data_IF_928653534347
#
_entry.id   IF_928653534347
#
_cell.length_a   1.000
_cell.length_b   1.000
_cell.length_c   1.000
_cell.angle_alpha   90.00
_cell.angle_beta   90.00
_cell.angle_gamma   90.00
#
_symmetry.space_group_name_H-M   'P 1'
#
loop_
_entity.id
_entity.type
_entity.pdbx_description
1 polymer ?
#
# COMPACT_ATOMS: atom_id res chain seq x y z
N UNK A 1 -0.05 -0.52 19.43
CA UNK A 1 -0.91 0.32 18.54
C UNK A 1 -0.06 0.12 17.18
N UNK A 2 -0.91 -0.27 16.40
CA UNK A 2 -0.30 -0.75 15.13
C UNK A 2 -0.48 0.35 13.86
N UNK A 3 0.94 1.28 13.85
CA UNK A 3 0.37 2.24 12.95
C UNK A 3 -0.42 2.02 11.54
N UNK A 4 -1.25 2.97 10.81
CA UNK A 4 -1.84 2.38 9.49
C UNK A 4 -0.53 3.23 8.68
N UNK A 5 -0.12 2.24 7.99
CA UNK A 5 0.86 2.50 6.61
C UNK A 5 0.78 2.02 5.20
N UNK A 6 0.55 3.23 4.52
CA UNK A 6 0.35 3.48 3.20
C UNK A 6 1.90 3.07 2.23
N UNK A 7 2.04 1.85 1.70
CA UNK A 7 3.06 1.67 0.68
C UNK A 7 2.64 1.95 -0.72
N UNK A 8 3.40 2.35 -1.28
CA UNK A 8 2.63 2.98 -2.78
C UNK A 8 3.89 2.24 -3.48
N UNK A 9 3.45 1.61 -4.95
CA UNK A 9 3.97 0.65 -5.66
C UNK A 9 4.56 -0.60 -5.14
N UNK A 10 3.94 -1.14 -4.33
CA UNK A 10 4.91 -1.96 -3.26
C UNK A 10 4.72 -3.68 -3.96
N UNK A 11 3.43 -3.39 -4.99
CA UNK A 11 3.66 -4.98 -5.90
C UNK A 11 4.61 -5.56 -6.45
N UNK A 12 5.80 -4.42 -6.79
CA UNK A 12 7.07 -4.61 -7.46
C UNK A 12 7.92 -5.66 -6.59
N UNK A 13 9.46 -5.92 -7.14
CA UNK A 13 10.46 -6.84 -6.30
C UNK A 13 10.94 -6.72 -5.51
N UNK A 14 10.87 -5.47 -4.56
CA UNK A 14 11.56 -4.72 -3.13
C UNK A 14 10.29 -4.61 -2.97
N UNK A 15 9.13 -4.28 -3.18
CA UNK A 15 8.11 -3.48 -2.58
C UNK A 15 7.36 -4.87 -1.77
N UNK A 16 7.33 -6.33 -2.35
CA UNK A 16 7.03 -6.95 -2.28
C UNK A 16 7.11 -8.19 -0.79
N UNK A 17 8.78 -7.81 -0.78
CA UNK A 17 9.40 -8.07 0.43
C UNK A 17 9.51 -7.43 1.34
N UNK A 18 8.92 -6.30 1.38
CA UNK A 18 8.31 -4.84 2.55
C UNK A 18 7.65 -5.28 3.10
N UNK A 19 6.33 -5.48 2.36
CA UNK A 19 4.70 -6.04 2.74
C UNK A 19 5.25 -7.81 3.33
N UNK A 20 5.85 -8.75 2.57
CA UNK A 20 6.13 -9.53 3.30
C UNK A 20 6.74 -9.75 5.01
N UNK A 21 7.49 -8.31 5.22
CA UNK A 21 7.87 -8.35 6.73
C UNK A 21 7.81 -7.29 7.37
N UNK A 22 5.86 -6.35 6.94
CA UNK A 22 5.53 -5.87 7.59
C UNK A 22 4.03 -5.61 7.55
N UNK A 23 3.24 -6.58 7.44
CA UNK A 23 2.07 -7.19 7.31
C UNK A 23 1.54 -7.65 8.72
N UNK A 24 2.55 -8.18 9.35
CA UNK A 24 2.14 -8.80 10.67
C UNK A 24 2.48 -7.47 11.95
N UNK A 25 2.94 -6.66 11.89
CA UNK A 25 3.07 -5.51 12.46
C UNK A 25 2.55 -3.98 12.75
N UNK A 26 2.16 -4.04 11.08
CA UNK A 26 1.50 -2.50 11.04
C UNK A 26 0.01 -2.84 10.28
N UNK A 27 -0.74 -1.99 10.27
CA UNK A 27 -2.01 -2.21 9.54
C UNK A 27 -1.63 -1.66 7.67
N UNK A 28 -1.25 -2.32 7.05
CA UNK A 28 -0.68 -2.64 5.78
C UNK A 28 -1.70 -1.93 4.72
N UNK A 29 -1.61 -0.98 3.85
CA UNK A 29 -2.15 -0.74 2.16
C UNK A 29 -1.22 -0.19 1.54
N UNK A 30 -1.74 -1.12 0.43
CA UNK A 30 -1.06 -1.20 -1.16
C UNK A 30 -1.52 -0.11 -1.77
N UNK A 31 -0.90 0.95 -2.44
CA UNK A 31 -1.10 1.41 -3.44
C UNK A 31 -0.46 1.49 -4.63
N UNK A 32 -0.91 0.93 -5.71
CA UNK A 32 0.12 0.15 -6.68
C UNK A 32 -1.39 0.41 -8.33
N UNK A 33 -0.63 0.53 -9.51
CA UNK A 33 -1.06 0.78 -10.48
C UNK A 33 -1.74 -0.50 -11.16
N UNK A 34 -1.38 -1.58 -10.30
CA UNK A 34 -1.71 -3.13 -10.31
C UNK A 34 -1.92 -4.27 -9.71
N UNK A 35 -2.48 -5.03 -10.09
CA UNK A 35 -2.91 -5.80 -8.42
C UNK A 35 -1.79 -6.55 -8.33
N UNK A 36 -1.43 -6.46 -6.83
CA UNK A 36 -0.29 -6.98 -6.53
C UNK A 36 -1.05 -8.72 -6.20
N UNK A 37 0.04 -9.43 -7.30
CA UNK A 37 0.30 -10.79 -7.34
C UNK A 37 -0.05 -11.80 -5.95
N UNK A 38 1.22 -11.30 -5.02
CA UNK A 38 1.13 -11.39 -3.70
C UNK A 38 0.06 -11.21 -2.22
N UNK A 39 -0.30 -10.12 -2.88
CA UNK A 39 -1.27 -9.52 -1.56
C UNK A 39 -1.94 -8.63 -2.14
N UNK A 40 -3.40 -9.41 -2.82
CA UNK A 40 -4.17 -9.02 -3.78
C UNK A 40 -5.54 -7.75 -2.20
N UNK A 41 -5.50 -8.52 -1.51
CA UNK A 41 -6.59 -8.61 -0.55
C UNK A 41 -6.13 -6.73 0.24
N UNK A 42 -5.02 -6.25 0.16
CA UNK A 42 -4.76 -5.23 0.89
C UNK A 42 -4.22 -4.11 -0.24
N UNK A 43 -3.92 -4.58 -1.45
CA UNK A 43 -3.82 -3.93 -2.64
C UNK A 43 -5.06 -2.66 -2.67
N UNK A 44 -4.74 -1.80 -3.45
CA UNK A 44 -6.06 -0.68 -3.68
C UNK A 44 -5.23 -0.35 -4.53
N UNK A 45 -5.97 -0.75 -6.17
CA UNK A 45 -5.67 -0.42 -7.56
C UNK A 45 -6.07 1.08 -7.32
N UNK A 46 -4.99 2.06 -7.93
CA UNK A 46 -4.26 3.56 -8.14
C UNK A 46 -3.52 3.76 -9.28
N UNK A 47 -3.51 5.24 -9.65
CA UNK A 47 -2.28 5.60 -10.30
C UNK A 47 -2.12 7.28 -9.28
N UNK A 48 -0.95 6.75 -8.33
CA UNK A 48 -0.38 7.63 -7.90
C UNK A 48 -0.09 9.13 -7.85
N UNK A 49 -0.09 9.12 -9.67
CA UNK A 49 -0.35 10.44 -10.24
C UNK A 49 -1.43 11.36 -10.48
N UNK A 50 -2.77 10.67 -9.80
CA UNK A 50 -3.84 10.89 -9.50
C UNK A 50 -4.25 11.85 -8.44
N UNK A 51 -3.79 12.89 -8.33
CA UNK A 51 -3.80 13.79 -6.89
C UNK A 51 -5.72 13.35 -6.35
N UNK A 52 -6.62 13.22 -6.51
CA UNK A 52 -7.46 13.10 -6.08
C UNK A 52 -7.71 11.98 -5.34
N UNK A 53 -7.46 10.58 -6.01
CA UNK A 53 -6.98 9.09 -6.01
C UNK A 53 -6.03 9.36 -4.54
N UNK A 54 -5.14 10.09 -4.80
CA UNK A 54 -3.55 10.29 -3.83
C UNK A 54 -4.23 10.18 -2.45
N UNK A 55 -5.08 11.65 -2.68
CA UNK A 55 -5.79 12.01 -1.53
C UNK A 55 -6.46 11.65 -0.09
N UNK A 56 -7.31 10.71 -1.27
CA UNK A 56 -8.41 9.99 -0.80
C UNK A 56 -7.63 8.78 -0.45
N UNK A 57 -6.42 8.06 -0.76
CA UNK A 57 -6.22 7.14 -0.47
C UNK A 57 -5.01 7.20 0.92
N UNK A 58 -4.70 8.62 1.20
CA UNK A 58 -3.56 9.18 2.44
C UNK A 58 -4.02 8.85 3.49
N UNK A 59 -5.81 9.45 3.50
CA UNK A 59 -6.60 9.96 4.31
C UNK A 59 -7.00 8.73 5.76
N UNK A 60 -6.20 9.11 6.78
CA UNK A 60 -6.10 8.08 7.89
C UNK A 60 -5.17 6.92 7.56
N UNK A 61 -3.86 7.46 7.65
CA UNK A 61 -2.50 6.98 7.25
C UNK A 61 -1.36 7.97 8.03
N UNK A 62 -0.63 7.30 8.78
CA UNK A 62 0.24 7.51 9.71
C UNK A 62 1.61 8.13 8.81
N UNK A 63 1.66 7.33 8.48
CA UNK A 63 2.97 7.27 7.43
C UNK A 63 3.04 6.26 5.86
#
# INVERSE_FOLDING_TARGET
MNDNVLLIGASGFVGTRLLETAVDDFNIKNLDKQQSHFYPEITRIGDVRDQQILDQTLAGFDT
#
